data_IF_841155340430
#
_entry.id   IF_841155340430
#
_cell.length_a   1.000
_cell.length_b   1.000
_cell.length_c   1.000
_cell.angle_alpha   90.00
_cell.angle_beta   90.00
_cell.angle_gamma   90.00
#
_symmetry.space_group_name_H-M   'P 1'
#
loop_
_entity.id
_entity.type
_entity.pdbx_description
1 polymer ?
#
# COMPACT_ATOMS: atom_id res chain seq x y z
N UNK A 1 9.60 -3.10 0.77
CA UNK A 1 9.33 -1.94 -0.24
C UNK A 1 10.52 -1.00 0.54
N UNK A 2 11.75 -0.06 -0.65
CA UNK A 2 12.58 0.50 0.57
C UNK A 2 12.82 1.77 -0.92
N UNK A 3 13.11 3.36 -0.08
CA UNK A 3 13.07 4.01 -0.66
C UNK A 3 11.95 5.19 -0.71
N UNK A 4 12.09 5.93 -1.51
CA UNK A 4 10.79 6.57 -1.94
C UNK A 4 9.54 6.60 -2.85
N UNK A 5 8.09 6.30 -2.52
CA UNK A 5 6.61 6.08 -3.27
C UNK A 5 6.34 7.53 -3.74
N UNK A 6 6.40 7.72 -5.03
CA UNK A 6 6.06 9.00 -5.64
C UNK A 6 5.83 8.63 -7.12
N UNK A 7 5.29 9.87 -7.50
CA UNK A 7 4.48 10.02 -9.03
C UNK A 7 5.85 9.09 -10.17
N UNK A 8 7.05 9.56 -9.81
CA UNK A 8 8.24 9.26 -10.91
C UNK A 8 8.28 7.56 -10.78
N UNK A 9 8.08 6.88 -10.17
CA UNK A 9 7.81 5.58 -9.38
C UNK A 9 6.61 4.50 -9.76
N UNK A 10 5.42 5.11 -9.95
CA UNK A 10 4.11 4.19 -9.81
C UNK A 10 4.12 3.23 -11.07
N UNK A 11 4.71 3.52 -12.21
CA UNK A 11 4.51 2.76 -13.13
C UNK A 11 5.26 1.06 -12.55
N UNK A 12 6.55 1.89 -11.99
CA UNK A 12 7.13 0.01 -11.78
C UNK A 12 6.48 -0.55 -10.55
N UNK A 13 5.66 0.56 -9.36
CA UNK A 13 4.85 -0.10 -8.42
C UNK A 13 4.37 -0.82 -9.26
N UNK A 14 3.45 -0.59 -10.05
CA UNK A 14 1.95 -0.85 -10.53
C UNK A 14 2.64 -2.36 -11.60
N UNK A 15 3.55 -2.44 -11.69
CA UNK A 15 4.21 -3.81 -12.90
C UNK A 15 4.48 -4.57 -11.80
N UNK A 16 5.30 -4.16 -10.70
CA UNK A 16 5.30 -5.76 -9.38
C UNK A 16 4.48 -5.86 -9.03
N UNK A 17 3.11 -5.25 -8.72
CA UNK A 17 2.18 -5.37 -7.83
C UNK A 17 1.32 -6.44 -8.88
N UNK A 18 1.15 -5.92 -9.97
CA UNK A 18 0.71 -6.82 -11.16
C UNK A 18 0.99 -8.23 -11.71
N UNK A 19 2.12 -8.23 -11.14
CA UNK A 19 2.71 -9.42 -11.71
C UNK A 19 2.46 -10.83 -10.19
N UNK A 20 3.25 -9.77 -8.95
CA UNK A 20 2.35 -10.55 -8.03
C UNK A 20 1.55 -11.18 -7.69
N UNK A 21 0.33 -10.37 -7.87
CA UNK A 21 -1.14 -10.82 -7.74
C UNK A 21 -1.51 -11.80 -8.77
N UNK A 22 -0.67 -12.12 -9.92
CA UNK A 22 -1.22 -12.91 -10.82
C UNK A 22 -0.25 -14.50 -10.20
N UNK A 23 0.87 -14.41 -9.32
CA UNK A 23 1.46 -15.84 -9.05
C UNK A 23 0.57 -15.79 -7.63
N UNK A 24 0.33 -14.91 -6.62
CA UNK A 24 -0.11 -15.21 -5.11
C UNK A 24 -1.33 -15.01 -4.60
N UNK A 25 -2.00 -15.52 -3.77
CA UNK A 25 -3.21 -15.40 -3.30
C UNK A 25 -3.52 -14.20 -2.02
N UNK A 26 -2.06 -14.29 -1.43
CA UNK A 26 -1.94 -13.55 -0.14
C UNK A 26 -0.97 -13.14 -0.51
N UNK A 27 -0.39 -11.37 0.07
CA UNK A 27 0.39 -10.70 -0.55
C UNK A 27 0.55 -9.73 0.69
N UNK A 28 1.85 -10.02 1.67
CA UNK A 28 2.33 -9.18 2.80
C UNK A 28 3.26 -7.93 1.90
N UNK A 29 2.82 -6.61 2.07
CA UNK A 29 3.53 -5.62 2.04
C UNK A 29 4.38 -4.86 3.11
N UNK A 30 5.47 -4.97 3.23
CA UNK A 30 6.36 -3.71 4.38
C UNK A 30 6.65 -2.97 3.47
N UNK A 31 6.14 -1.26 4.08
CA UNK A 31 6.11 0.13 3.80
C UNK A 31 7.34 0.44 5.01
N UNK A 32 8.07 0.06 6.04
CA UNK A 32 8.88 0.65 6.69
C UNK A 32 10.13 0.78 6.02
N UNK A 33 10.16 0.48 5.45
CA UNK A 33 11.34 0.90 4.16
C UNK A 33 11.25 2.15 3.34
N UNK A 34 9.97 2.61 3.13
CA UNK A 34 10.01 3.63 3.04
C UNK A 34 9.96 5.10 3.39
N UNK A 35 11.10 5.89 2.75
CA UNK A 35 11.67 7.28 3.46
C UNK A 35 10.49 8.20 3.26
N UNK A 36 9.65 7.86 1.86
CA UNK A 36 8.84 9.30 1.83
C UNK A 36 8.13 8.58 0.91
N UNK A 37 6.91 9.02 0.96
CA UNK A 37 5.87 8.82 0.19
C UNK A 37 4.68 9.80 -0.19
N UNK A 38 4.64 9.89 -1.40
CA UNK A 38 3.40 11.47 -1.90
C UNK A 38 2.12 11.26 -2.20
N UNK A 39 1.27 12.14 -2.00
CA UNK A 39 0.02 11.75 -2.52
C UNK A 39 -0.40 10.88 -3.46
N UNK A 40 0.51 10.61 -5.07
CA UNK A 40 0.08 9.41 -5.59
C UNK A 40 0.52 8.40 -5.22
N UNK A 41 1.48 8.22 -4.56
CA UNK A 41 1.96 6.96 -3.68
C UNK A 41 1.09 6.68 -2.81
N UNK A 42 0.38 7.21 -1.86
CA UNK A 42 -0.93 7.21 -1.08
C UNK A 42 -1.76 6.36 -1.57
N UNK A 43 -2.33 7.11 -2.90
CA UNK A 43 -3.09 6.51 -3.89
C UNK A 43 -3.06 5.25 -4.51
N UNK A 44 -2.09 5.06 -5.03
CA UNK A 44 -1.25 3.89 -5.58
C UNK A 44 -1.92 2.37 -4.47
N UNK A 45 -1.32 3.33 -3.11
CA UNK A 45 -1.09 1.81 -2.39
C UNK A 45 -3.29 1.99 -2.15
N UNK A 46 -3.86 2.78 -2.15
CA UNK A 46 -5.51 2.45 -1.70
C UNK A 46 -5.85 2.16 -3.38
N UNK A 47 -5.32 1.90 -4.07
CA UNK A 47 -5.96 1.40 -5.14
C UNK A 47 -5.85 -0.07 -5.27
N UNK A 48 -4.37 -0.12 -4.82
CA UNK A 48 -3.90 -1.68 -5.02
C UNK A 48 -4.85 -2.25 -3.69
N UNK A 49 -5.06 -1.80 -2.41
CA UNK A 49 -5.75 -2.53 -1.86
C UNK A 49 -7.53 -2.86 -2.69
N UNK A 50 -7.92 -1.90 -3.14
CA UNK A 50 -8.77 -2.51 -4.00
C UNK A 50 -9.13 -3.42 -5.39
N UNK A 51 -8.30 -3.49 -5.75
CA UNK A 51 -7.56 -3.59 -6.84
C UNK A 51 -7.56 -5.77 -6.14
N UNK A 52 -7.18 -5.87 -5.25
CA UNK A 52 -6.78 -6.94 -4.25
C UNK A 52 -7.92 -7.73 -3.75
N UNK A 53 -8.95 -6.59 -3.24
CA UNK A 53 -10.28 -7.22 -3.03
C UNK A 53 -11.15 -7.48 -3.56
N UNK A 54 -11.53 -6.88 -4.90
CA UNK A 54 -12.01 -7.24 -6.25
C UNK A 54 -11.76 -8.53 -6.91
N UNK A 55 -10.52 -9.07 -6.75
CA UNK A 55 -9.48 -9.93 -7.12
C UNK A 55 -9.63 -11.31 -6.19
N UNK A 56 -10.51 -11.04 -5.04
CA UNK A 56 -10.55 -11.70 -3.94
C UNK A 56 -8.94 -12.52 -3.46
N UNK A 57 -8.11 -11.26 -3.32
CA UNK A 57 -6.47 -11.41 -3.08
C UNK A 57 -6.54 -10.89 -1.83
N UNK A 58 -5.82 -11.87 -0.71
CA UNK A 58 -5.84 -11.14 0.76
C UNK A 58 -4.62 -10.16 0.73
N UNK A 59 -4.81 -8.80 0.55
CA UNK A 59 -3.99 -7.86 0.75
C UNK A 59 -3.47 -7.88 2.33
N UNK A 60 -2.17 -7.77 3.05
CA UNK A 60 -2.43 -6.92 4.24
C UNK A 60 -0.81 -6.08 4.22
N UNK A 61 -1.31 -4.57 4.35
CA UNK A 61 -0.13 -3.99 4.33
C UNK A 61 0.57 -3.82 6.05
N UNK A 62 1.93 -4.00 6.08
CA UNK A 62 2.40 -3.54 7.32
C UNK A 62 3.19 -2.51 7.31
N UNK A 63 3.71 -2.04 8.69
CA UNK A 63 4.98 -0.74 8.61
C UNK A 63 4.13 0.28 8.13
N UNK A 64 4.96 1.60 8.86
CA UNK A 64 3.95 2.52 9.69
C UNK A 64 4.29 2.99 10.70
N UNK A 65 5.60 2.58 10.86
CA UNK A 65 6.49 3.30 12.32
C UNK A 65 5.99 5.05 12.32
N UNK A 66 4.70 5.11 12.56
CA UNK A 66 4.16 6.94 12.70
C UNK A 66 3.17 7.05 13.28
N UNK A 67 3.43 7.50 14.30
CA UNK A 67 1.85 7.81 15.48
C UNK A 67 1.20 8.60 14.73
N UNK A 68 1.02 8.96 13.98
CA UNK A 68 0.69 10.12 13.38
C UNK A 68 -0.56 9.64 12.01
N UNK A 69 -0.17 8.44 11.54
CA UNK A 69 -1.56 7.82 10.91
C UNK A 69 -2.11 6.83 11.79
N UNK A 70 -1.87 6.58 12.83
CA UNK A 70 -2.85 5.60 13.83
C UNK A 70 -3.94 7.02 14.21
N UNK A 71 -3.48 8.13 14.54
CA UNK A 71 -4.10 9.01 14.98
C UNK A 71 -5.97 9.69 14.03
N UNK A 72 -5.51 9.74 12.58
CA UNK A 72 -6.25 9.37 11.55
C UNK A 72 -7.50 8.46 11.20
N UNK A 73 -6.93 7.11 11.29
CA UNK A 73 -7.81 6.03 11.27
C UNK A 73 -8.80 5.74 12.64
N UNK A 74 -7.72 5.99 13.87
CA UNK A 74 -9.60 6.13 14.68
C UNK A 74 -9.71 6.84 15.28
N UNK A 75 -10.12 7.98 14.36
CA UNK A 75 -11.08 9.09 14.52
C UNK A 75 -12.67 8.35 13.22
N UNK A 76 -12.22 6.98 12.64
CA UNK A 76 -13.55 6.79 11.78
C UNK A 76 -14.35 5.64 12.23
N UNK A 77 -14.00 4.64 13.27
CA UNK A 77 -14.58 4.31 14.44
C UNK A 77 -15.02 4.83 15.70
N UNK A 78 -16.18 5.74 15.38
CA UNK A 78 -16.71 6.07 16.27
C UNK A 78 -18.39 7.02 15.89
N UNK A 79 -19.04 6.15 15.48
CA UNK A 79 -20.32 6.59 15.25
C UNK A 79 -20.94 4.98 15.24
#
# INVERSE_FOLDING_TARGET
MEGDLNYKNLQEFNEIFQSVFNDNDEVTINIDGLRSIDRHGVNAIARLHNEAVLNGKLLTIIGLGNKEVHKHLDRTDAA
#
